data_IF_364881034073
#
_entry.id   IF_364881034073
#
_cell.length_a   1.000
_cell.length_b   1.000
_cell.length_c   1.000
_cell.angle_alpha   90.00
_cell.angle_beta   90.00
_cell.angle_gamma   90.00
#
_symmetry.space_group_name_H-M   'P 1'
#
loop_
_entity.id
_entity.type
_entity.pdbx_description
1 polymer ?
#
# COMPACT_ATOMS: atom_id res chain seq x y z
N UNK A 1 13.15 11.37 0.83
CA UNK A 1 12.02 10.80 1.73
C UNK A 1 12.49 9.21 2.55
N UNK A 2 11.80 9.58 4.13
CA UNK A 2 11.95 7.74 3.88
C UNK A 2 10.25 7.38 3.99
N UNK A 3 9.99 6.38 2.68
CA UNK A 3 8.59 6.20 2.57
C UNK A 3 7.78 4.84 3.81
N UNK A 4 7.77 6.18 5.36
CA UNK A 4 7.31 5.19 6.36
C UNK A 4 5.74 5.37 6.26
N UNK A 5 5.34 3.96 6.27
CA UNK A 5 4.15 3.63 5.96
C UNK A 5 3.73 2.93 7.73
N UNK A 6 3.29 3.80 8.44
CA UNK A 6 2.81 3.63 9.64
C UNK A 6 1.13 2.68 9.89
N UNK A 7 1.51 1.35 9.61
CA UNK A 7 -0.11 0.84 9.24
C UNK A 7 0.27 0.12 10.70
N UNK A 8 -1.18 0.49 11.03
CA UNK A 8 -1.93 -0.73 12.46
C UNK A 8 -1.90 -1.74 12.38
N UNK A 9 -2.24 -2.69 13.41
CA UNK A 9 -1.95 -4.15 13.31
C UNK A 9 -1.69 -4.44 14.81
N UNK A 10 -1.97 -5.72 15.13
CA UNK A 10 -2.39 -6.26 16.34
C UNK A 10 -1.16 -5.93 17.58
N UNK A 11 0.02 -5.62 16.34
CA UNK A 11 1.18 -5.41 17.05
C UNK A 11 1.23 -3.88 17.69
N UNK A 12 0.33 -3.34 17.54
CA UNK A 12 0.22 -2.17 17.61
C UNK A 12 -1.13 -1.53 18.70
N UNK A 13 -1.30 -2.63 19.55
CA UNK A 13 -2.97 -2.64 20.02
C UNK A 13 -2.56 -2.25 21.47
N UNK A 14 -3.48 -0.43 21.34
CA UNK A 14 -3.47 -0.06 23.09
C UNK A 14 -3.18 -0.82 24.18
N UNK A 15 -4.00 -2.05 24.04
CA UNK A 15 -3.79 -3.12 25.62
C UNK A 15 -2.64 -4.15 24.65
N UNK A 16 -1.53 -4.62 25.10
CA UNK A 16 -0.37 -5.30 24.76
C UNK A 16 -1.35 -7.23 24.63
N UNK A 17 -1.43 -7.50 23.20
CA UNK A 17 -1.89 -8.99 23.02
C UNK A 17 -0.63 -9.29 23.70
N UNK A 18 -1.11 -10.98 23.68
CA UNK A 18 -0.13 -11.68 23.83
C UNK A 18 0.26 -12.58 22.37
N UNK A 19 1.42 -12.65 21.36
CA UNK A 19 1.92 -13.10 20.78
C UNK A 19 0.55 -12.86 19.19
N UNK A 20 0.84 -11.57 18.82
CA UNK A 20 -0.16 -11.06 18.02
C UNK A 20 0.58 -11.30 16.93
N UNK A 21 -0.18 -12.02 15.63
CA UNK A 21 -0.06 -12.45 14.48
C UNK A 21 0.70 -10.92 13.73
N UNK A 22 1.71 -11.93 13.17
CA UNK A 22 2.11 -10.48 11.94
C UNK A 22 0.88 -10.67 10.82
N UNK A 23 1.37 -9.15 9.84
CA UNK A 23 0.40 -9.08 8.78
C UNK A 23 0.82 -10.04 7.62
N UNK A 24 0.10 -10.95 7.04
CA UNK A 24 0.91 -11.74 6.70
C UNK A 24 0.26 -11.05 4.65
N UNK A 25 -0.55 -10.19 4.67
CA UNK A 25 -0.97 -9.79 3.10
C UNK A 25 -1.06 -8.52 3.09
N UNK A 26 0.13 -7.57 3.74
CA UNK A 26 0.43 -6.40 3.10
C UNK A 26 1.89 -5.66 3.47
N UNK A 27 2.66 -6.24 2.36
CA UNK A 27 3.81 -5.55 1.52
C UNK A 27 4.04 -4.86 0.63
N UNK A 28 4.68 -3.62 0.53
CA UNK A 28 4.87 -2.50 -0.38
C UNK A 28 6.61 -2.55 -0.74
N UNK A 29 6.90 -2.48 -1.77
CA UNK A 29 8.05 -2.46 -2.46
C UNK A 29 8.24 -0.70 -3.15
N UNK A 30 9.08 -0.07 -2.71
CA UNK A 30 9.04 1.47 -3.00
C UNK A 30 10.11 1.48 -3.70
N UNK A 31 10.76 2.04 -5.04
CA UNK A 31 11.64 3.09 -5.89
C UNK A 31 11.81 4.20 -5.62
N UNK A 32 13.19 4.98 -5.50
CA UNK A 32 13.20 6.50 -5.23
C UNK A 32 14.69 6.55 -5.70
N UNK A 33 14.87 7.23 -6.42
CA UNK A 33 16.40 7.94 -7.10
C UNK A 33 16.32 9.20 -5.98
N UNK A 34 17.58 9.70 -5.55
CA UNK A 34 18.48 10.69 -4.86
C UNK A 34 18.82 11.52 -6.40
N UNK A 35 18.29 12.85 -6.08
CA UNK A 35 18.46 13.79 -6.86
C UNK A 35 19.94 14.61 -7.29
N UNK A 36 20.49 14.19 -8.34
CA UNK A 36 22.11 14.51 -8.99
C UNK A 36 22.47 13.76 -8.34
N UNK A 37 22.38 12.32 -7.86
CA UNK A 37 23.04 11.57 -7.41
C UNK A 37 22.99 10.05 -8.91
N UNK A 38 21.78 9.15 -8.62
CA UNK A 38 21.54 7.99 -9.36
C UNK A 38 20.01 8.73 -10.43
N UNK A 39 19.57 9.47 -11.16
CA UNK A 39 18.85 10.29 -11.38
C UNK A 39 18.85 10.43 -13.19
N UNK A 40 19.95 9.54 -13.62
CA UNK A 40 19.88 9.23 -14.85
C UNK A 40 18.51 8.74 -15.20
N UNK A 41 18.10 8.77 -16.50
CA UNK A 41 17.33 8.22 -17.06
C UNK A 41 16.27 7.34 -16.31
N UNK A 42 15.91 8.66 -15.03
CA UNK A 42 14.81 7.86 -14.10
C UNK A 42 13.53 7.58 -14.75
N UNK A 43 12.73 7.48 -15.90
CA UNK A 43 11.90 7.58 -16.38
C UNK A 43 11.50 6.59 -16.42
N UNK A 44 12.70 6.04 -17.00
CA UNK A 44 12.83 4.32 -17.95
C UNK A 44 12.90 3.63 -16.76
N UNK A 45 14.30 3.47 -15.47
CA UNK A 45 14.28 2.84 -14.32
C UNK A 45 12.69 2.84 -13.46
N UNK A 46 12.23 3.77 -13.62
CA UNK A 46 11.10 3.81 -12.55
C UNK A 46 9.53 2.94 -13.38
N UNK A 47 9.66 2.93 -15.29
CA UNK A 47 9.01 1.88 -16.03
C UNK A 47 9.51 1.00 -15.49
N UNK A 48 10.91 0.48 -15.80
CA UNK A 48 11.32 -0.51 -15.48
C UNK A 48 11.06 -1.34 -14.36
N UNK A 49 10.89 -0.80 -13.13
CA UNK A 49 10.59 -1.08 -11.76
C UNK A 49 9.16 -1.58 -11.70
N UNK A 50 8.18 -0.79 -12.27
CA UNK A 50 6.79 -1.03 -12.65
C UNK A 50 6.54 -2.15 -13.36
N UNK A 51 7.18 -2.53 -14.09
CA UNK A 51 6.83 -3.16 -15.41
C UNK A 51 7.14 -4.95 -14.84
N UNK A 52 8.80 -4.86 -14.31
CA UNK A 52 8.70 -5.80 -13.71
C UNK A 52 7.50 -6.31 -11.90
N UNK A 53 7.48 -5.28 -11.34
CA UNK A 53 6.35 -5.30 -10.27
C UNK A 53 5.12 -6.66 -11.36
N UNK A 54 4.39 -6.28 -12.32
CA UNK A 54 3.65 -6.88 -13.12
C UNK A 54 3.52 -8.04 -13.38
N UNK A 55 5.17 -8.59 -13.42
CA UNK A 55 5.26 -10.47 -13.44
C UNK A 55 5.00 -11.04 -12.06
N UNK A 56 4.42 -9.79 -10.67
CA UNK A 56 4.02 -10.74 -10.00
C UNK A 56 2.85 -10.33 -9.60
N UNK A 57 2.10 -9.93 -10.19
CA UNK A 57 0.61 -9.83 -10.15
C UNK A 57 0.41 -8.88 -8.72
N UNK A 58 0.81 -7.77 -8.62
CA UNK A 58 0.63 -6.71 -7.37
C UNK A 58 -0.83 -6.38 -7.62
N UNK A 59 -1.19 -6.23 -6.07
CA UNK A 59 -2.70 -6.18 -6.02
C UNK A 59 -3.40 -4.17 -6.03
N UNK A 60 -2.03 -3.69 -6.05
CA UNK A 60 -1.47 -2.33 -6.30
C UNK A 60 -0.53 -1.50 -6.26
N UNK A 61 -0.16 -0.44 -7.13
CA UNK A 61 0.86 -0.03 -7.88
C UNK A 61 0.64 1.46 -8.12
N UNK A 62 1.46 2.58 -7.63
CA UNK A 62 1.77 3.86 -8.23
C UNK A 62 2.76 4.55 -7.93
N UNK A 63 2.47 6.04 -8.57
CA UNK A 63 3.36 6.73 -8.44
C UNK A 63 3.03 7.75 -7.92
N UNK A 64 3.58 8.60 -6.96
CA UNK A 64 3.24 9.43 -5.56
C UNK A 64 2.71 10.60 -5.90
N UNK A 65 2.97 11.08 -7.22
CA UNK A 65 2.45 12.32 -8.33
C UNK A 65 1.45 12.21 -8.98
N UNK A 66 1.31 11.00 -9.53
CA UNK A 66 0.56 10.70 -10.55
C UNK A 66 -0.76 10.01 -9.91
N UNK A 67 -1.00 9.16 -9.19
CA UNK A 67 -1.85 8.20 -8.61
C UNK A 67 -1.66 6.85 -8.82
N UNK A 68 -2.50 5.81 -8.23
CA UNK A 68 -2.21 4.23 -8.67
C UNK A 68 -3.35 4.15 -9.54
N UNK A 69 -2.95 2.81 -9.68
CA UNK A 69 -4.18 1.72 -10.62
C UNK A 69 -5.18 2.14 -10.84
N UNK A 70 -5.93 2.47 -8.98
CA UNK A 70 -7.18 3.03 -8.92
C UNK A 70 -7.24 4.14 -8.36
N UNK A 71 -7.44 5.69 -9.26
CA UNK A 71 -7.11 6.86 -8.91
C UNK A 71 -8.32 7.66 -9.55
N UNK A 72 -8.39 8.70 -8.53
CA UNK A 72 -9.63 9.66 -9.23
C UNK A 72 -9.07 10.13 -10.65
N UNK A 73 -10.41 10.45 -11.71
CA UNK A 73 -10.64 11.41 -12.91
C UNK A 73 -10.84 12.11 -12.60
N UNK A 74 -10.28 13.40 -13.14
CA UNK A 74 -10.65 14.77 -13.46
C UNK A 74 -12.13 14.84 -14.16
N UNK A 75 -12.11 14.01 -15.26
CA UNK A 75 -13.98 13.94 -16.31
C UNK A 75 -14.78 13.63 -15.25
N UNK A 76 -14.62 13.01 -13.69
CA UNK A 76 -15.34 12.45 -13.59
C UNK A 76 -16.20 13.64 -11.64
N UNK A 77 -17.26 13.34 -12.00
CA UNK A 77 -17.68 13.86 -11.09
C UNK A 77 -18.02 13.20 -9.95
N UNK A 78 -18.47 13.65 -8.43
CA UNK A 78 -18.31 12.76 -7.30
C UNK A 78 -19.20 12.01 -7.35
N UNK A 79 -20.44 11.64 -7.73
CA UNK A 79 -21.65 10.89 -7.77
C UNK A 79 -21.22 9.54 -8.98
N UNK A 80 -20.41 10.00 -9.62
CA UNK A 80 -19.65 9.07 -10.98
C UNK A 80 -18.54 8.04 -10.26
N UNK A 81 -18.03 8.71 -9.13
CA UNK A 81 -17.41 8.03 -8.52
C UNK A 81 -17.65 7.15 -7.87
N UNK A 82 -18.79 6.86 -7.32
CA UNK A 82 -19.53 5.60 -6.69
C UNK A 82 -19.93 4.42 -7.80
N UNK A 83 -20.11 4.91 -9.10
CA UNK A 83 -20.34 3.92 -9.91
C UNK A 83 -19.79 3.99 -11.72
N UNK A 84 -18.38 3.61 -10.94
CA UNK A 84 -17.53 3.90 -12.23
C UNK A 84 -16.83 2.14 -12.41
N UNK A 85 -16.12 2.07 -13.44
CA UNK A 85 -14.99 0.53 -13.77
C UNK A 85 -14.07 0.70 -12.77
N UNK A 86 -13.81 -0.41 -11.96
CA UNK A 86 -13.07 -0.82 -10.67
C UNK A 86 -11.98 -1.47 -11.57
N UNK A 87 -11.74 -1.55 -12.55
CA UNK A 87 -10.49 -2.09 -13.63
C UNK A 87 -9.26 -1.74 -13.16
N UNK A 88 -8.40 -2.49 -12.94
CA UNK A 88 -7.05 -2.05 -12.49
C UNK A 88 -6.59 -1.38 -13.62
N UNK A 89 -5.71 -0.18 -14.15
CA UNK A 89 -5.36 0.45 -15.04
C UNK A 89 -3.68 0.32 -15.18
N UNK A 90 -2.48 -0.48 -15.05
CA UNK A 90 -1.06 0.08 -14.66
C UNK A 90 -0.64 0.24 -15.59
N UNK A 91 -0.57 0.14 -17.07
CA UNK A 91 -0.69 1.08 -18.32
C UNK A 91 -0.65 2.49 -18.02
N UNK A 92 -2.09 2.93 -17.66
CA UNK A 92 -1.90 4.09 -17.24
C UNK A 92 -1.08 5.28 -15.89
N UNK A 93 -0.44 4.02 -15.04
CA UNK A 93 0.36 4.29 -14.11
C UNK A 93 2.01 4.38 -14.74
N UNK A 94 2.16 3.61 -15.82
CA UNK A 94 3.70 3.45 -16.06
C UNK A 94 3.90 4.34 -16.91
N UNK A 95 2.51 4.83 -18.06
CA UNK A 95 2.83 5.59 -19.27
C UNK A 95 3.16 7.42 -18.36
N UNK A 96 2.24 7.30 -17.40
CA UNK A 96 1.97 8.89 -16.79
C UNK A 96 3.45 9.05 -16.15
N UNK A 97 4.03 8.29 -15.36
CA UNK A 97 5.65 8.85 -15.30
C UNK A 97 6.22 9.52 -15.89
N UNK A 98 6.88 10.73 -15.58
CA UNK A 98 7.16 11.94 -16.78
C UNK A 98 8.26 12.59 -15.67
N UNK A 99 9.17 11.82 -14.31
CA UNK A 99 10.01 12.25 -13.76
C UNK A 99 10.19 12.20 -12.24
N UNK A 100 10.34 13.12 -11.61
CA UNK A 100 11.31 12.54 -9.86
C UNK A 100 9.81 12.08 -9.54
N UNK A 101 9.82 11.54 -8.63
CA UNK A 101 8.61 10.79 -7.90
C UNK A 101 9.47 9.45 -6.91
N UNK A 102 8.26 9.00 -6.02
CA UNK A 102 8.19 7.42 -5.82
C UNK A 102 7.29 7.04 -6.12
N UNK A 103 7.93 5.83 -7.27
CA UNK A 103 7.18 4.49 -7.42
C UNK A 103 6.92 3.58 -6.52
N UNK A 104 5.76 2.40 -5.95
CA UNK A 104 5.37 1.44 -5.55
C UNK A 104 4.76 0.36 -5.71
N UNK A 105 4.85 -0.98 -5.87
CA UNK A 105 3.92 -1.95 -6.36
C UNK A 105 3.56 -2.55 -4.35
N UNK A 106 2.46 -2.90 -4.57
CA UNK A 106 1.68 -3.97 -3.35
C UNK A 106 1.95 -5.28 -3.70
N UNK A 107 1.55 -6.03 -2.44
CA UNK A 107 1.59 -7.14 -2.87
C UNK A 107 0.54 -7.98 -1.65
N UNK A 108 -0.30 -8.81 -1.77
CA UNK A 108 -0.73 -9.35 -0.58
C UNK A 108 -0.25 -10.78 -0.17
N UNK A 109 1.08 -11.23 -0.71
CA UNK A 109 1.20 -12.50 -0.11
C UNK A 109 2.88 -12.13 0.01
N UNK A 110 3.82 -12.95 0.64
CA UNK A 110 5.00 -12.74 0.81
C UNK A 110 5.69 -13.06 0.35
N UNK A 111 5.69 -14.13 -1.39
CA UNK A 111 5.85 -15.13 -2.16
C UNK A 111 6.45 -14.21 -3.76
N UNK A 112 5.26 -13.36 -3.83
CA UNK A 112 5.17 -12.32 -4.67
C UNK A 112 6.34 -11.11 -4.49
N UNK A 113 6.28 -10.71 -3.48
CA UNK A 113 6.97 -9.85 -3.21
C UNK A 113 8.53 -9.78 -3.06
N UNK A 114 9.14 -11.23 -2.46
CA UNK A 114 10.26 -12.11 -2.50
C UNK A 114 10.98 -11.85 -4.06
N UNK A 115 9.87 -12.83 -4.83
CA UNK A 115 10.38 -13.25 -6.52
C UNK A 115 10.30 -11.69 -7.19
N UNK A 116 9.74 -11.08 -6.92
CA UNK A 116 9.90 -8.78 -7.23
C UNK A 116 11.47 -8.67 -6.61
N UNK A 117 11.14 -8.93 -5.09
CA UNK A 117 12.60 -7.94 -4.79
C UNK A 117 14.25 -9.26 -4.98
N UNK A 118 13.76 -10.54 -5.69
CA UNK A 118 14.75 -11.34 -6.28
C UNK A 118 15.22 -10.46 -8.36
N UNK A 119 13.86 -10.03 -8.69
CA UNK A 119 14.50 -9.60 -10.08
C UNK A 119 14.37 -8.34 -9.93
N UNK A 120 14.51 -7.59 -8.86
CA UNK A 120 14.84 -6.29 -8.66
C UNK A 120 16.17 -6.37 -8.40
N UNK A 121 16.88 -7.14 -7.99
CA UNK A 121 18.29 -7.46 -7.29
C UNK A 121 18.83 -7.84 -8.65
N UNK A 122 18.60 -8.40 -9.38
CA UNK A 122 19.32 -8.53 -11.10
C UNK A 122 18.79 -7.81 -11.87
N UNK A 123 17.70 -6.95 -12.15
CA UNK A 123 18.12 -5.81 -12.62
C UNK A 123 18.66 -4.96 -12.24
N UNK A 124 18.91 -4.55 -11.08
CA UNK A 124 20.67 -3.13 -10.65
C UNK A 124 19.69 -2.05 -11.35
N UNK A 125 18.74 -1.90 -11.40
CA UNK A 125 17.93 -0.28 -11.93
C UNK A 125 18.94 1.16 -10.98
N UNK A 126 19.91 0.77 -10.32
CA UNK A 126 20.43 2.08 -9.50
C UNK A 126 20.01 2.97 -8.65
N UNK A 127 18.59 2.76 -8.10
CA UNK A 127 18.00 3.42 -7.35
C UNK A 127 17.77 2.44 -6.05
N UNK A 128 16.88 3.72 -4.88
CA UNK A 128 16.62 3.43 -4.02
C UNK A 128 15.65 2.50 -3.86
N UNK A 129 16.06 1.32 -3.07
CA UNK A 129 14.73 0.44 -2.72
C UNK A 129 14.08 0.39 -1.02
N UNK A 130 12.82 0.68 -0.96
CA UNK A 130 12.43 0.28 0.12
C UNK A 130 11.59 -0.75 0.56
N UNK A 131 11.14 -1.86 1.04
CA UNK A 131 10.61 -2.47 2.02
C UNK A 131 9.23 -2.24 2.84
N UNK A 132 8.05 -1.86 2.80
CA UNK A 132 7.21 -1.97 4.01
C UNK A 132 6.26 -3.22 4.24
N UNK A 133 7.03 -3.97 4.86
CA UNK A 133 6.66 -5.07 5.72
C UNK A 133 6.67 -5.72 7.02
N UNK A 134 5.88 -6.45 7.34
CA UNK A 134 6.84 -7.00 8.83
C UNK A 134 8.12 -7.00 8.90
N UNK A 135 9.18 -6.54 10.16
CA UNK A 135 10.13 -6.70 9.89
C UNK A 135 10.93 -7.72 9.55
N UNK A 136 10.63 -8.92 10.12
CA UNK A 136 10.67 -10.03 10.46
C UNK A 136 10.81 -10.80 9.08
N UNK A 137 10.04 -10.64 8.25
CA UNK A 137 9.36 -10.91 7.01
C UNK A 137 10.39 -10.20 5.90
N UNK A 138 10.39 -8.20 6.21
CA UNK A 138 11.06 -7.98 5.34
C UNK A 138 12.79 -8.38 5.56
N UNK A 139 13.26 -8.64 6.92
CA UNK A 139 14.73 -9.57 7.24
C UNK A 139 14.78 -10.85 6.75
N UNK A 140 13.90 -11.83 6.38
CA UNK A 140 13.42 -13.18 6.09
C UNK A 140 13.97 -13.03 4.26
N UNK A 141 12.85 -12.26 3.67
CA UNK A 141 13.44 -11.47 1.96
C UNK A 141 15.04 -10.80 1.87
N UNK A 142 15.38 -10.05 2.25
CA UNK A 142 16.54 -9.39 2.31
C UNK A 142 17.85 -10.65 2.25
N UNK A 143 17.66 -11.63 3.38
CA UNK A 143 18.53 -12.48 3.77
C UNK A 143 18.33 -13.63 2.79
N UNK A 144 17.31 -13.86 2.21
CA UNK A 144 17.10 -15.19 0.97
C UNK A 144 17.68 -14.48 -0.08
N UNK A 145 17.25 -12.90 -0.65
CA UNK A 145 18.02 -12.68 -1.87
C UNK A 145 19.06 -12.27 -1.57
N UNK A 146 19.71 -12.79 -0.58
CA UNK A 146 21.42 -12.46 -0.46
C UNK A 146 22.08 -10.92 0.05
N UNK A 147 21.34 -9.94 -0.15
CA UNK A 147 21.06 -8.60 0.58
C UNK A 147 21.19 -8.19 1.22
N UNK A 148 21.94 -7.21 2.07
CA UNK A 148 22.77 -6.99 3.24
C UNK A 148 21.83 -5.27 3.16
N UNK A 149 21.20 -5.05 4.22
CA UNK A 149 19.93 -3.87 5.01
C UNK A 149 20.75 -3.06 5.05
N UNK A 150 21.23 -1.66 4.45
CA UNK A 150 21.76 -0.62 4.76
C UNK A 150 20.80 0.21 5.93
N UNK A 151 19.80 0.33 6.24
CA UNK A 151 18.93 1.20 7.32
C UNK A 151 17.72 0.44 7.38
N UNK A 152 17.29 0.44 8.25
CA UNK A 152 15.46 0.13 9.00
C UNK A 152 14.91 1.12 10.08
N UNK A 153 13.54 1.38 9.67
CA UNK A 153 12.90 1.87 10.10
C UNK A 153 11.83 1.70 11.65
N UNK A 154 12.14 1.80 12.50
CA UNK A 154 11.32 1.44 13.15
C UNK A 154 9.85 2.48 13.79
N UNK A 155 8.36 2.15 13.55
CA UNK A 155 8.02 2.71 14.66
C UNK A 155 7.61 2.41 16.09
N UNK A 156 7.76 3.31 16.98
CA UNK A 156 7.44 2.76 17.89
C UNK A 156 5.63 3.00 18.40
N UNK A 157 4.79 3.08 17.53
CA UNK A 157 3.66 2.74 18.01
C UNK A 157 2.79 3.92 18.20
N UNK A 158 2.01 3.64 18.57
CA UNK A 158 0.94 5.04 18.90
C UNK A 158 1.27 5.11 20.24
N UNK A 159 1.18 6.52 21.02
CA UNK A 159 1.03 7.05 22.29
C UNK A 159 0.52 7.92 22.46
N UNK A 160 -0.27 8.23 23.79
CA UNK A 160 -0.44 9.63 24.37
C UNK A 160 -2.09 9.33 24.99
N UNK A 161 -2.94 9.89 24.43
CA UNK A 161 -4.48 9.44 24.95
C UNK A 161 -5.18 8.88 23.77
N UNK A 162 -5.13 7.06 23.73
CA UNK A 162 -5.83 6.16 23.26
C UNK A 162 -7.02 6.18 23.52
N UNK A 163 -8.05 6.09 24.32
CA UNK A 163 -9.08 6.28 24.39
C UNK A 163 -9.65 7.10 23.93
N UNK A 164 -9.42 8.30 23.39
CA UNK A 164 -9.67 9.45 22.52
C UNK A 164 -9.57 9.07 21.27
N UNK A 165 -8.77 7.86 20.69
CA UNK A 165 -8.40 7.72 19.91
C UNK A 165 -9.61 6.99 18.79
N UNK A 166 -9.54 6.37 17.53
CA UNK A 166 -10.13 5.62 16.57
C UNK A 166 -10.12 4.48 16.93
N UNK A 167 -11.66 3.70 16.82
CA UNK A 167 -11.56 2.15 16.67
C UNK A 167 -10.53 1.04 15.88
N UNK A 168 -10.78 0.40 16.23
CA UNK A 168 -8.84 -0.76 15.87
C UNK A 168 -9.56 -0.88 14.03
N UNK A 169 -10.63 -1.13 13.79
CA UNK A 169 -11.01 -1.70 12.43
C UNK A 169 -10.90 0.10 11.67
N UNK A 170 -11.42 0.82 11.92
CA UNK A 170 -11.04 2.38 11.55
C UNK A 170 -9.82 2.97 10.95
N UNK A 171 -8.64 2.31 12.10
CA UNK A 171 -7.54 2.78 12.16
C UNK A 171 -6.77 1.94 11.50
N UNK A 172 -7.04 0.65 11.21
CA UNK A 172 -6.19 -0.19 10.24
C UNK A 172 -6.64 -0.34 8.89
N UNK A 173 -8.03 0.60 8.40
CA UNK A 173 -8.24 0.75 7.10
C UNK A 173 -7.74 2.19 6.68
N UNK A 174 -7.50 3.47 7.46
CA UNK A 174 -7.36 4.92 7.87
C UNK A 174 -6.09 4.97 7.73
N UNK A 175 -5.35 3.60 8.20
CA UNK A 175 -3.51 4.01 8.07
C UNK A 175 -2.65 3.04 7.13
N UNK A 176 -3.60 2.47 6.08
CA UNK A 176 -3.20 1.95 5.00
C UNK A 176 -2.36 3.01 4.02
N UNK A 177 -3.27 3.91 3.72
CA UNK A 177 -2.71 4.72 3.30
C UNK A 177 -1.16 5.77 3.95
N UNK A 178 -0.48 5.94 4.74
CA UNK A 178 0.23 6.16 5.06
C UNK A 178 0.47 7.52 5.39
N UNK A 179 -0.52 8.37 4.64
CA UNK A 179 -0.38 9.80 4.43
C UNK A 179 -1.46 10.68 5.05
N UNK A 180 -2.57 9.42 5.82
CA UNK A 180 -3.83 10.30 6.16
C UNK A 180 -4.98 11.15 5.01
N UNK A 181 -4.33 10.51 3.67
CA UNK A 181 -5.67 11.21 2.99
C UNK A 181 -6.64 10.09 3.07
N UNK A 182 -6.83 8.83 3.32
CA UNK A 182 -8.18 7.98 3.60
C UNK A 182 -8.01 8.31 4.93
N UNK A 183 -9.59 9.28 5.07
CA UNK A 183 -9.85 9.89 6.51
C UNK A 183 -10.53 8.79 7.22
N UNK A 184 -10.18 9.29 8.82
CA UNK A 184 -11.16 7.96 9.61
C UNK A 184 -12.81 7.86 9.19
N UNK A 185 -13.28 9.14 8.96
CA UNK A 185 -14.35 9.38 8.67
C UNK A 185 -15.38 9.18 7.75
N UNK A 186 -14.57 9.00 6.53
CA UNK A 186 -14.47 7.66 5.08
C UNK A 186 -14.28 6.50 5.31
N UNK A 187 -13.46 6.12 5.70
CA UNK A 187 -13.56 4.39 5.98
C UNK A 187 -14.33 4.22 7.10
N UNK A 188 -14.97 4.89 8.28
CA UNK A 188 -16.31 4.32 9.03
C UNK A 188 -17.68 4.44 8.16
N UNK A 189 -17.68 5.24 7.09
CA UNK A 189 -18.64 5.64 6.05
C UNK A 189 -18.57 4.49 5.12
N UNK A 190 -17.46 3.85 4.84
CA UNK A 190 -17.10 2.45 3.74
C UNK A 190 -17.89 1.42 4.64
N UNK A 191 -17.12 0.96 5.79
CA UNK A 191 -17.72 0.45 6.48
C UNK A 191 -19.27 -0.12 7.28
N UNK A 192 -19.77 1.35 7.21
CA UNK A 192 -21.38 1.42 7.86
C UNK A 192 -22.24 1.14 6.25
N UNK A 193 -21.62 1.49 4.77
CA UNK A 193 -22.22 1.16 3.67
C UNK A 193 -22.48 -0.40 3.70
N UNK A 194 -20.99 -1.08 3.77
CA UNK A 194 -21.08 -2.55 3.47
C UNK A 194 -22.20 -3.47 4.41
N UNK A 195 -22.43 -2.55 5.87
CA UNK A 195 -23.17 -3.67 6.94
C UNK A 195 -24.79 -2.60 6.69
N UNK A 196 -25.19 -2.05 5.66
CA UNK A 196 -26.03 -1.39 5.26
C UNK A 196 -26.34 -2.20 3.94
N UNK A 197 -25.89 -2.78 3.01
CA UNK A 197 -26.06 -3.86 2.71
C UNK A 197 -25.96 -2.65 1.13
N UNK A 198 -25.45 -1.54 1.18
CA UNK A 198 -25.11 -0.31 0.02
C UNK A 198 -24.51 -1.07 -0.93
N UNK A 199 -23.22 -1.50 -0.26
CA UNK A 199 -21.87 -1.63 -1.06
C UNK A 199 -21.50 -3.08 -0.63
N UNK A 200 -20.86 -3.60 -1.25
CA UNK A 200 -19.87 -4.89 -1.48
C UNK A 200 -18.37 -4.29 -0.70
N UNK A 201 -17.29 -5.01 0.06
CA UNK A 201 -16.20 -5.10 0.58
C UNK A 201 -15.16 -4.48 -0.25
N UNK A 202 -15.47 -5.55 -1.85
CA UNK A 202 -14.54 -5.21 -2.64
C UNK A 202 -14.51 -3.70 -3.31
N UNK A 203 -16.04 -3.33 -3.53
CA UNK A 203 -16.47 -2.00 -3.95
C UNK A 203 -15.78 -0.93 -2.50
N UNK A 204 -16.26 -1.29 -1.38
CA UNK A 204 -15.85 -0.20 -0.58
C UNK A 204 -13.78 -0.19 -0.61
N UNK A 205 -13.15 -0.82 -0.64
CA UNK A 205 -11.96 -1.14 -0.59
C UNK A 205 -11.35 0.12 -1.56
N UNK A 206 -12.20 -1.01 -2.85
CA UNK A 206 -11.81 0.54 -4.22
C UNK A 206 -11.95 1.64 -4.09
N UNK A 207 -13.26 2.05 -3.52
CA UNK A 207 -13.23 3.37 -3.09
C UNK A 207 -11.89 3.70 -2.09
N UNK A 208 -12.06 3.46 -1.45
CA UNK A 208 -10.79 3.75 -0.45
C UNK A 208 -9.78 3.89 -1.08
N UNK A 209 -9.24 3.16 -1.60
CA UNK A 209 -7.33 3.21 -2.67
C UNK A 209 -7.30 4.19 -3.49
N UNK A 210 -8.61 5.09 -4.14
CA UNK A 210 -8.57 6.41 -5.00
C UNK A 210 -8.39 7.39 -3.80
N UNK A 211 -8.28 7.37 -2.38
CA UNK A 211 -8.20 8.46 -1.97
C UNK A 211 -6.71 8.48 -1.31
N UNK A 212 -6.07 7.11 -1.55
CA UNK A 212 -4.47 7.43 -1.38
C UNK A 212 -4.13 7.50 -3.02
N UNK A 213 -3.52 8.77 -3.07
CA UNK A 213 -3.37 9.39 -4.12
C UNK A 213 -1.63 8.54 -4.68
N UNK A 214 -0.90 7.93 -3.67
CA UNK A 214 0.28 7.25 -4.06
C UNK A 214 0.27 5.75 -4.52
N UNK A 215 -1.30 5.13 -4.53
CA UNK A 215 -1.30 3.70 -5.09
C UNK A 215 -0.84 2.67 -3.89
N UNK A 216 -0.48 3.01 -2.44
CA UNK A 216 0.16 2.09 -1.66
C UNK A 216 -1.42 1.47 -0.38
N UNK A 217 -1.93 1.92 -1.03
CA UNK A 217 -3.19 1.40 -0.63
C UNK A 217 -3.46 -0.66 -0.72
N UNK A 218 -3.83 -1.06 -0.01
CA UNK A 218 -3.92 -2.58 -0.35
C UNK A 218 -5.25 -2.92 -0.52
N UNK A 219 -6.14 -3.23 -2.04
CA UNK A 219 -7.34 -3.32 -1.96
C UNK A 219 -7.49 -4.48 -1.40
N UNK A 220 -7.13 -5.64 -1.07
CA UNK A 220 -7.08 -6.77 -1.06
C UNK A 220 -7.34 -7.24 0.42
N UNK A 221 -6.28 -6.49 1.03
CA UNK A 221 -6.44 -6.06 3.06
C UNK A 221 -7.42 -5.19 3.55
N UNK A 222 -7.67 -4.27 2.51
CA UNK A 222 -9.15 -3.62 3.34
C UNK A 222 -10.19 -4.53 3.02
N UNK A 223 -10.21 -4.82 2.08
CA UNK A 223 -11.38 -6.24 1.51
C UNK A 223 -11.40 -7.14 3.07
N UNK A 224 -10.56 -7.74 3.28
CA UNK A 224 -10.74 -8.79 4.36
C UNK A 224 -10.71 -8.14 5.66
N UNK A 225 -10.32 -7.17 5.93
CA UNK A 225 -10.70 -6.22 6.85
C UNK A 225 -12.54 -5.85 7.24
N UNK A 226 -12.56 -5.23 5.91
CA UNK A 226 -14.24 -4.96 5.69
C UNK A 226 -15.11 -6.53 6.07
N UNK A 227 -14.61 -7.55 5.54
CA UNK A 227 -15.54 -8.48 5.58
C UNK A 227 -15.42 -9.07 6.94
N UNK A 228 -14.36 -9.05 7.41
CA UNK A 228 -14.45 -9.57 9.10
C UNK A 228 -15.08 -8.54 9.70
N UNK A 229 -15.43 -7.54 9.88
CA UNK A 229 -15.67 -6.83 10.54
C UNK A 229 -17.22 -6.49 10.25
N UNK A 230 -17.80 -7.26 8.96
CA UNK A 230 -19.49 -7.41 8.62
C UNK A 230 -20.01 -8.75 9.33
N UNK A 231 -18.70 -9.52 9.61
CA UNK A 231 -19.35 -10.90 9.58
C UNK A 231 -19.72 -12.02 8.27
N UNK A 232 -19.04 -10.98 7.22
CA UNK A 232 -19.44 -11.80 5.77
C UNK A 232 -18.43 -12.79 6.01
N UNK A 233 -19.07 -14.08 5.89
CA UNK A 233 -17.94 -15.13 5.73
C UNK A 233 -16.78 -14.84 4.61
N UNK A 234 -15.28 -15.02 5.17
CA UNK A 234 -13.81 -15.05 3.70
C UNK A 234 -13.59 -16.43 2.84
#
# INVERSE_FOLDING_TARGET
MTNTLHRYSEHYAFEPITNPKPVQDDYIVFAMSSRGINDDHLVEKYRAFLRLALKHKPVNMGDATKGGMIQPRQDMNPTAHWRRDQRLDPEQVIAGIDGHTTVAAVFDNYQAMRDFVDELRVADLGISINISAPMDEAQRCCREAGISRHSVEYSIGFRGRLEKFLDVITLELSTMCGHGMVSAHFAKKMLEWVKEDRRTPEEAAHYMARFCICGVFNIRRAEGIIKQACHLES
#
